data_IF_644448440364
#
_entry.id   IF_644448440364
#
_cell.length_a   1.000
_cell.length_b   1.000
_cell.length_c   1.000
_cell.angle_alpha   90.00
_cell.angle_beta   90.00
_cell.angle_gamma   90.00
#
_symmetry.space_group_name_H-M   'P 1'
#
loop_
_entity.id
_entity.type
_entity.pdbx_description
1 polymer ?
#
# COMPACT_ATOMS: atom_id res chain seq x y z
N UNK A 1 8.91 10.46 -22.80
CA UNK A 1 8.44 9.39 -22.36
C UNK A 1 9.82 9.43 -20.91
N UNK A 2 9.34 9.25 -19.80
CA UNK A 2 10.50 9.75 -18.49
C UNK A 2 11.02 8.64 -18.28
N UNK A 3 12.89 8.74 -17.79
CA UNK A 3 13.54 7.79 -17.74
C UNK A 3 13.60 6.85 -16.29
N UNK A 4 12.08 6.81 -15.76
CA UNK A 4 11.50 5.64 -15.32
C UNK A 4 11.06 4.57 -15.95
N UNK A 5 10.39 4.57 -16.93
CA UNK A 5 9.87 3.82 -18.19
C UNK A 5 11.41 2.85 -18.77
N UNK A 6 12.19 3.86 -19.14
CA UNK A 6 13.46 3.36 -19.72
C UNK A 6 14.10 2.17 -18.33
N UNK A 7 14.02 2.33 -17.56
CA UNK A 7 15.08 1.71 -16.19
C UNK A 7 13.80 0.50 -15.96
N UNK A 8 12.92 0.08 -16.48
CA UNK A 8 12.06 -0.82 -16.25
C UNK A 8 12.31 -1.90 -17.12
N UNK A 9 12.17 -3.28 -16.16
CA UNK A 9 12.62 -4.67 -17.29
C UNK A 9 11.24 -4.29 -18.08
N UNK A 10 11.21 -5.01 -19.21
CA UNK A 10 10.06 -5.34 -20.23
C UNK A 10 9.27 -5.93 -19.74
N UNK A 11 9.19 -7.14 -18.96
CA UNK A 11 8.28 -7.97 -18.52
C UNK A 11 7.31 -7.34 -17.99
N UNK A 12 7.86 -6.44 -16.98
CA UNK A 12 7.21 -5.44 -16.11
C UNK A 12 5.98 -4.30 -16.48
N UNK A 13 6.32 -4.03 -17.75
CA UNK A 13 5.98 -2.79 -18.23
C UNK A 13 4.92 -3.41 -19.15
N UNK A 14 4.69 -4.65 -19.77
CA UNK A 14 4.00 -5.60 -20.51
C UNK A 14 2.78 -6.11 -19.20
N UNK A 15 2.80 -6.62 -18.51
CA UNK A 15 2.47 -7.16 -17.44
C UNK A 15 1.51 -6.17 -16.75
N UNK A 16 1.80 -4.16 -16.56
CA UNK A 16 1.88 -3.61 -15.79
C UNK A 16 0.49 -2.65 -16.92
N UNK A 17 0.46 -2.70 -18.52
CA UNK A 17 0.02 -1.64 -19.16
C UNK A 17 -1.27 -2.22 -18.93
N UNK A 18 -1.56 -3.75 -19.49
CA UNK A 18 -3.41 -3.77 -19.44
C UNK A 18 -3.88 -3.58 -18.35
N UNK A 19 -3.21 -3.59 -16.98
CA UNK A 19 -3.88 -2.95 -15.45
C UNK A 19 -4.12 -1.50 -16.08
N UNK A 20 -2.99 -0.51 -15.98
CA UNK A 20 -3.12 0.72 -16.40
C UNK A 20 -4.05 1.22 -17.30
N UNK A 21 -4.33 0.24 -18.21
CA UNK A 21 -5.28 0.76 -19.35
C UNK A 21 -6.84 0.67 -19.12
N UNK A 22 -7.09 -0.75 -17.66
CA UNK A 22 -8.07 -0.72 -17.75
C UNK A 22 -8.54 0.09 -16.38
N UNK A 23 -7.54 0.81 -15.87
CA UNK A 23 -8.27 1.87 -14.95
C UNK A 23 -8.29 3.13 -15.50
N UNK A 24 -7.70 3.63 -16.94
CA UNK A 24 -7.91 4.77 -17.52
C UNK A 24 -8.95 4.31 -18.05
N UNK A 25 -9.50 3.63 -18.05
CA UNK A 25 -10.79 3.18 -19.26
C UNK A 25 -11.96 3.03 -17.98
N UNK A 26 -11.83 2.77 -16.48
CA UNK A 26 -12.46 2.93 -15.19
C UNK A 26 -13.04 4.45 -15.56
N UNK A 27 -11.64 5.18 -15.36
CA UNK A 27 -11.51 6.58 -15.18
C UNK A 27 -12.41 7.55 -16.05
N UNK A 28 -12.29 7.06 -17.45
CA UNK A 28 -13.24 7.79 -18.10
C UNK A 28 -14.57 7.68 -18.46
N UNK A 29 -14.82 6.38 -18.14
CA UNK A 29 -16.60 6.14 -18.07
C UNK A 29 -16.87 6.62 -16.55
N UNK A 30 -16.38 6.58 -15.11
CA UNK A 30 -16.82 7.91 -14.46
C UNK A 30 -16.64 9.26 -14.68
N UNK A 31 -16.29 10.08 -15.83
CA UNK A 31 -15.79 11.16 -16.38
C UNK A 31 -15.09 11.86 -15.39
N UNK A 32 -14.27 11.26 -14.19
CA UNK A 32 -13.87 12.02 -13.54
C UNK A 32 -12.91 13.32 -14.31
N UNK A 33 -13.00 14.47 -13.47
CA UNK A 33 -11.91 15.85 -14.28
C UNK A 33 -10.74 16.04 -14.12
N UNK A 34 -10.10 15.20 -13.23
CA UNK A 34 -8.83 15.29 -13.24
C UNK A 34 -8.00 13.48 -14.18
N UNK A 35 -9.32 13.36 -14.78
CA UNK A 35 -9.33 11.73 -16.05
C UNK A 35 -8.28 11.06 -14.59
N UNK A 36 -7.30 10.11 -15.59
CA UNK A 36 -6.85 9.05 -14.90
C UNK A 36 -5.80 9.70 -13.58
N UNK A 37 -5.42 10.60 -13.28
CA UNK A 37 -4.66 11.29 -12.08
C UNK A 37 -5.30 10.25 -10.72
N UNK A 38 -4.30 9.43 -10.18
CA UNK A 38 -4.57 8.10 -9.40
C UNK A 38 -4.74 8.74 -8.13
N UNK A 39 -5.54 8.83 -6.91
CA UNK A 39 -5.88 8.77 -5.98
C UNK A 39 -6.15 7.38 -5.31
N UNK A 40 -6.47 7.55 -3.97
CA UNK A 40 -6.71 6.27 -3.04
C UNK A 40 -8.01 6.05 -3.23
N UNK A 41 -9.00 7.23 -3.29
CA UNK A 41 -10.25 6.89 -3.36
C UNK A 41 -10.82 6.06 -4.88
N UNK A 42 -10.43 6.60 -5.76
CA UNK A 42 -10.15 5.99 -7.26
C UNK A 42 -9.79 4.62 -7.42
N UNK A 43 -8.61 3.99 -6.65
CA UNK A 43 -8.28 2.69 -6.84
C UNK A 43 -8.88 2.13 -6.08
N UNK A 44 -9.60 2.45 -5.00
CA UNK A 44 -10.18 1.54 -4.06
C UNK A 44 -11.72 1.15 -4.86
N UNK A 45 -12.15 2.52 -5.48
CA UNK A 45 -13.45 2.15 -5.88
C UNK A 45 -13.32 1.24 -7.18
N UNK A 46 -12.15 1.18 -7.92
CA UNK A 46 -11.93 0.42 -9.01
C UNK A 46 -11.63 -0.38 -8.61
N UNK A 47 -11.19 -1.06 -7.71
CA UNK A 47 -10.54 -2.58 -7.40
C UNK A 47 -12.08 -2.85 -6.67
N UNK A 48 -12.93 -2.44 -5.92
CA UNK A 48 -14.70 -2.93 -5.29
C UNK A 48 -14.95 -3.19 -6.56
N UNK A 49 -15.45 -2.61 -7.57
CA UNK A 49 -16.34 -2.25 -8.79
C UNK A 49 -15.99 -3.09 -9.92
N UNK A 50 -14.84 -2.88 -10.24
CA UNK A 50 -14.11 -3.58 -11.48
C UNK A 50 -13.49 -5.06 -11.44
N UNK A 51 -12.74 -5.11 -10.22
CA UNK A 51 -11.87 -6.01 -10.24
C UNK A 51 -12.02 -7.51 -9.09
N UNK A 52 -12.35 -7.06 -7.69
CA UNK A 52 -12.91 -7.38 -6.65
C UNK A 52 -13.47 -8.74 -7.29
N UNK A 53 -15.06 -8.61 -7.83
CA UNK A 53 -15.73 -9.82 -7.88
C UNK A 53 -16.21 -9.97 -9.55
N UNK A 54 -15.11 -9.93 -10.14
CA UNK A 54 -14.88 -10.26 -11.85
C UNK A 54 -14.97 -11.78 -11.93
N UNK A 55 -15.92 -12.42 -12.73
CA UNK A 55 -15.46 -13.71 -12.68
C UNK A 55 -14.42 -14.35 -13.89
N UNK A 56 -13.75 -15.58 -13.13
CA UNK A 56 -12.78 -15.87 -13.83
C UNK A 56 -13.14 -16.03 -15.56
N UNK A 57 -12.15 -15.83 -16.02
CA UNK A 57 -12.00 -15.96 -17.77
C UNK A 57 -12.06 -17.53 -18.29
N UNK A 58 -11.79 -18.21 -17.27
CA UNK A 58 -11.44 -19.67 -17.55
C UNK A 58 -11.67 -20.14 -16.54
N UNK A 59 -12.68 -21.77 -16.14
CA UNK A 59 -12.57 -22.22 -14.89
C UNK A 59 -11.27 -22.52 -14.26
N UNK A 60 -11.37 -22.13 -13.31
CA UNK A 60 -9.59 -22.63 -12.46
C UNK A 60 -9.29 -23.94 -12.39
N UNK A 61 -8.75 -25.01 -12.87
CA UNK A 61 -8.28 -26.17 -12.28
C UNK A 61 -8.32 -26.32 -11.12
N UNK A 62 -8.68 -25.64 -10.03
CA UNK A 62 -8.68 -25.76 -8.44
C UNK A 62 -10.01 -25.30 -8.25
N UNK A 63 -11.07 -25.08 -9.32
CA UNK A 63 -12.63 -24.56 -8.41
C UNK A 63 -12.96 -26.34 -8.72
N UNK A 64 -14.19 -26.44 -7.99
CA UNK A 64 -14.86 -27.29 -7.47
C UNK A 64 -15.60 -27.68 -8.71
N UNK A 65 -16.18 -28.94 -9.25
CA UNK A 65 -16.83 -29.38 -10.23
C UNK A 65 -18.05 -28.43 -10.71
N UNK A 66 -18.80 -28.36 -9.26
CA UNK A 66 -19.83 -27.63 -9.04
C UNK A 66 -19.67 -26.46 -8.89
N UNK A 67 -18.68 -25.13 -9.09
CA UNK A 67 -18.93 -24.09 -9.10
C UNK A 67 -18.88 -23.76 -10.59
N UNK A 68 -20.00 -22.92 -10.26
CA UNK A 68 -20.20 -22.10 -11.84
C UNK A 68 -19.59 -21.31 -12.22
N UNK A 69 -19.04 -20.82 -13.34
CA UNK A 69 -18.07 -20.20 -13.93
C UNK A 69 -18.14 -18.46 -13.25
N UNK A 70 -19.02 -18.00 -13.38
CA UNK A 70 -19.97 -16.75 -13.02
C UNK A 70 -19.32 -16.27 -11.37
N UNK A 71 -19.67 -17.70 -10.66
CA UNK A 71 -19.79 -17.27 -8.51
C UNK A 71 -18.09 -17.31 -8.47
N UNK A 72 -17.40 -17.86 -9.87
CA UNK A 72 -15.82 -17.89 -9.56
C UNK A 72 -15.56 -16.31 -9.54
N UNK A 73 -14.19 -16.14 -8.69
CA UNK A 73 -13.90 -14.28 -8.27
C UNK A 73 -12.47 -14.42 -8.70
N UNK A 74 -11.45 -13.61 -9.36
CA UNK A 74 -10.11 -12.74 -8.75
C UNK A 74 -9.78 -13.45 -7.72
N UNK A 75 -8.26 -14.36 -7.77
CA UNK A 75 -7.77 -14.51 -6.76
C UNK A 75 -7.30 -13.01 -6.03
N UNK A 76 -6.93 -13.13 -4.66
CA UNK A 76 -6.36 -12.17 -4.20
C UNK A 76 -5.18 -11.42 -4.83
N UNK A 77 -4.04 -12.45 -5.17
CA UNK A 77 -2.88 -11.84 -6.07
C UNK A 77 -3.46 -11.31 -7.39
N UNK A 78 -4.41 -11.71 -7.89
CA UNK A 78 -4.42 -10.96 -9.10
C UNK A 78 -5.27 -9.25 -8.46
N UNK A 79 -6.02 -9.16 -7.97
CA UNK A 79 -6.48 -8.36 -7.19
C UNK A 79 -5.12 -7.23 -7.05
N UNK A 80 -4.17 -7.58 -5.88
CA UNK A 80 -2.88 -7.11 -5.88
C UNK A 80 -1.74 -6.75 -6.92
N UNK A 81 -2.11 -7.34 -7.89
CA UNK A 81 -0.80 -7.06 -9.11
C UNK A 81 -2.10 -5.81 -9.51
N UNK A 82 -3.46 -5.43 -9.50
CA UNK A 82 -3.89 -4.16 -10.34
C UNK A 82 -3.48 -3.12 -9.06
N UNK A 83 -3.84 -3.25 -7.86
CA UNK A 83 -3.01 -2.28 -6.87
C UNK A 83 -1.55 -1.93 -7.40
N UNK A 84 -0.62 -2.72 -7.27
CA UNK A 84 0.69 -2.63 -7.77
C UNK A 84 0.87 -2.24 -9.34
N UNK A 85 0.23 -2.05 -10.16
CA UNK A 85 0.51 -1.20 -11.48
C UNK A 85 0.07 -0.42 -11.73
N UNK A 86 -0.74 -0.05 -10.76
CA UNK A 86 -1.83 1.83 -10.28
C UNK A 86 -1.15 2.53 -9.45
N UNK A 87 -0.17 1.41 -8.26
CA UNK A 87 0.64 2.39 -7.48
C UNK A 87 1.42 2.41 -7.94
N UNK A 88 1.72 1.96 -9.14
CA UNK A 88 3.43 2.10 -10.16
C UNK A 88 2.85 3.27 -11.21
N UNK A 89 1.85 3.39 -11.95
CA UNK A 89 1.29 4.54 -12.32
C UNK A 89 1.45 6.01 -11.96
N UNK A 90 0.89 6.00 -10.80
CA UNK A 90 0.55 7.21 -9.37
C UNK A 90 2.54 7.57 -9.71
N UNK A 91 3.49 6.69 -8.69
CA UNK A 91 5.03 6.96 -9.02
C UNK A 91 5.22 7.30 -10.27
N UNK A 92 4.84 7.30 -11.40
CA UNK A 92 5.01 7.84 -12.43
C UNK A 92 4.83 9.63 -12.69
N UNK A 93 3.29 9.60 -12.28
CA UNK A 93 2.39 10.53 -12.23
C UNK A 93 3.00 11.57 -11.41
N UNK A 94 3.85 11.11 -9.88
CA UNK A 94 4.30 12.26 -9.34
C UNK A 94 5.33 12.52 -9.95
N UNK A 95 6.58 11.52 -10.14
CA UNK A 95 7.95 12.46 -11.14
C UNK A 95 7.68 13.13 -12.13
N UNK A 96 6.66 13.26 -12.84
CA UNK A 96 6.10 13.97 -13.71
C UNK A 96 5.13 15.11 -13.07
N UNK A 97 5.26 15.46 -11.59
CA UNK A 97 4.54 16.81 -11.33
C UNK A 97 2.99 16.69 -11.30
N UNK A 98 2.57 15.71 -12.01
CA UNK A 98 1.19 15.53 -12.60
C UNK A 98 0.09 14.95 -11.72
N UNK A 99 0.48 14.76 -10.45
CA UNK A 99 -0.14 14.31 -9.26
C UNK A 99 0.52 14.69 -7.81
N UNK A 100 -0.74 15.35 -6.96
CA UNK A 100 -0.25 16.02 -5.69
C UNK A 100 -0.62 15.31 -4.58
N UNK A 101 -1.55 14.45 -4.92
CA UNK A 101 -1.77 13.40 -3.91
C UNK A 101 -0.92 12.66 -3.44
N UNK A 102 -1.85 12.00 -1.63
CA UNK A 102 -0.72 11.32 -1.65
C UNK A 102 -0.61 9.85 -1.86
N UNK A 103 0.07 9.13 -1.58
CA UNK A 103 0.17 7.74 -2.37
C UNK A 103 -0.85 7.45 -1.58
N UNK A 104 -1.07 6.04 -2.86
CA UNK A 104 -2.81 5.65 -2.95
C UNK A 104 -2.20 4.10 -2.14
N UNK A 105 -1.24 3.77 -1.91
CA UNK A 105 -1.03 2.57 -0.68
C UNK A 105 -0.33 3.25 0.83
N UNK A 106 -1.33 4.30 1.29
CA UNK A 106 -0.32 4.57 2.69
C UNK A 106 -0.13 3.71 3.66
N UNK A 107 1.04 3.20 3.91
CA UNK A 107 1.37 2.50 4.63
C UNK A 107 1.35 2.68 5.97
N UNK A 108 -0.45 1.85 6.24
CA UNK A 108 -1.18 2.16 7.50
C UNK A 108 -0.08 2.52 8.85
N UNK A 109 -0.86 3.65 9.69
CA UNK A 109 -0.06 3.21 11.04
C UNK A 109 -0.33 2.04 11.77
N UNK A 110 -1.41 1.13 11.46
CA UNK A 110 -1.75 -0.08 11.91
C UNK A 110 -0.86 -1.25 11.96
N UNK A 111 0.08 -0.88 11.57
CA UNK A 111 1.55 -1.99 11.06
C UNK A 111 2.72 -1.54 11.88
N UNK A 112 2.53 -0.56 13.03
CA UNK A 112 3.36 0.04 13.84
C UNK A 112 2.94 -0.54 15.57
N UNK A 113 3.77 -1.39 16.19
CA UNK A 113 3.09 -1.74 17.53
C UNK A 113 4.22 -1.99 18.45
N UNK A 114 4.43 -2.29 19.54
CA UNK A 114 5.57 -2.43 20.59
C UNK A 114 5.53 -3.33 21.87
N UNK A 115 6.56 -4.23 21.65
CA UNK A 115 5.61 -5.22 23.06
C UNK A 115 7.02 -5.63 23.51
N UNK A 116 7.05 -6.06 24.52
CA UNK A 116 8.27 -6.25 25.84
C UNK A 116 9.39 -7.23 25.40
N UNK A 117 10.71 -7.10 25.05
CA UNK A 117 11.37 -7.84 24.76
C UNK A 117 11.77 -8.30 25.81
N UNK A 118 11.81 -9.41 26.71
CA UNK A 118 12.11 -10.00 27.83
C UNK A 118 14.08 -10.59 27.71
N UNK A 119 14.84 -9.75 28.24
CA UNK A 119 16.27 -10.52 28.45
C UNK A 119 17.29 -9.43 27.26
N UNK A 120 16.73 -8.69 26.63
CA UNK A 120 17.29 -7.74 26.44
C UNK A 120 18.04 -6.76 26.97
N UNK A 121 18.05 -6.54 28.02
CA UNK A 121 19.65 -6.11 28.35
C UNK A 121 18.74 -5.41 30.44
N UNK A 122 19.40 -4.65 30.67
CA UNK A 122 19.46 -4.60 32.62
C UNK A 122 17.78 -3.42 32.66
N UNK A 123 17.37 -2.72 31.30
CA UNK A 123 16.43 -2.08 31.56
C UNK A 123 15.13 -2.67 31.05
N UNK A 124 13.71 -2.51 30.67
CA UNK A 124 12.76 -3.22 29.98
C UNK A 124 12.83 -2.50 28.60
N UNK A 125 13.16 -3.74 27.70
CA UNK A 125 13.11 -3.15 26.26
C UNK A 125 11.58 -3.30 25.50
N UNK A 126 11.47 -1.67 24.93
CA UNK A 126 9.84 -1.66 24.07
C UNK A 126 10.52 -1.18 22.66
N UNK A 127 10.85 -1.93 22.12
CA UNK A 127 11.28 -1.81 20.36
C UNK A 127 9.55 -1.13 20.00
N UNK A 128 9.73 0.05 19.53
CA UNK A 128 9.37 -0.42 17.88
C UNK A 128 9.36 -1.13 17.02
N UNK A 129 8.61 -1.71 16.62
CA UNK A 129 8.12 -2.99 15.65
C UNK A 129 7.40 -2.04 14.66
N UNK A 130 7.98 -2.24 13.17
CA UNK A 130 6.99 -2.38 11.97
C UNK A 130 6.84 -3.55 11.01
N UNK A 131 5.86 -4.01 10.82
CA UNK A 131 5.99 -4.97 10.05
C UNK A 131 5.04 -4.27 8.45
N UNK A 132 5.90 -4.78 7.25
CA UNK A 132 5.64 -4.55 5.93
C UNK A 132 5.27 -6.34 5.11
N UNK A 133 3.93 -6.00 4.21
CA UNK A 133 4.36 -6.81 3.00
C UNK A 133 4.79 -6.13 2.11
N UNK A 134 5.17 -5.21 1.87
CA UNK A 134 5.28 -4.62 0.34
C UNK A 134 6.97 -3.09 0.79
N UNK A 135 7.99 -4.67 0.33
CA UNK A 135 9.31 -4.34 0.06
C UNK A 135 9.49 -4.19 -2.05
N UNK A 136 10.92 -2.94 -2.03
CA UNK A 136 10.85 -3.48 -3.25
C UNK A 136 11.63 -4.81 -3.54
N UNK A 137 12.06 -6.02 -2.76
CA UNK A 137 12.69 -7.01 -2.52
C UNK A 137 11.77 -8.19 -2.53
N UNK A 138 10.65 -7.70 -2.07
CA UNK A 138 9.52 -8.65 -1.24
C UNK A 138 8.27 -8.91 -2.33
N UNK A 139 8.80 -9.75 -3.67
CA UNK A 139 7.70 -10.01 -4.60
C UNK A 139 6.64 -10.98 -4.25
N UNK A 140 7.47 -11.35 -3.56
CA UNK A 140 6.18 -12.65 -2.56
C UNK A 140 4.80 -11.84 -1.36
N UNK A 141 5.18 -10.75 -1.12
CA UNK A 141 4.55 -9.77 0.16
C UNK A 141 4.57 -10.87 0.91
N UNK A 142 5.39 -11.46 1.39
CA UNK A 142 5.75 -12.20 2.87
C UNK A 142 6.22 -11.38 3.90
N UNK A 143 5.51 -11.08 4.98
CA UNK A 143 5.60 -10.46 5.90
C UNK A 143 6.81 -10.60 6.37
N UNK A 144 7.32 -8.93 6.42
CA UNK A 144 8.94 -8.79 7.12
C UNK A 144 8.52 -7.90 8.20
N UNK A 145 9.25 -7.97 9.28
CA UNK A 145 9.04 -7.17 10.15
C UNK A 145 10.59 -6.46 10.91
N UNK A 146 10.88 -5.53 10.31
CA UNK A 146 11.74 -4.75 11.01
C UNK A 146 11.12 -3.66 12.97
N UNK A 147 12.44 -3.70 13.28
CA UNK A 147 12.32 -2.69 14.69
C UNK A 147 13.51 -1.97 14.83
N UNK A 148 12.68 -1.05 15.57
CA UNK A 148 13.94 -0.15 16.07
C UNK A 148 13.62 0.25 18.24
N UNK A 149 15.26 0.00 18.51
CA UNK A 149 15.51 -0.09 19.52
C UNK A 149 15.44 1.28 19.87
N UNK A 150 15.64 1.46 21.32
CA UNK A 150 15.84 2.64 22.07
C UNK A 150 16.66 3.10 22.00
N UNK A 151 17.31 4.46 21.66
CA UNK A 151 18.81 4.46 21.26
C UNK A 151 19.16 5.94 22.33
N UNK A 152 20.29 5.69 23.04
CA UNK A 152 20.89 6.66 24.50
C UNK A 152 20.51 8.30 23.51
N UNK A 153 21.29 9.04 22.55
CA UNK A 153 21.12 9.72 22.01
C UNK A 153 19.07 10.14 21.92
N UNK A 154 18.59 11.06 22.21
CA UNK A 154 17.44 11.32 22.34
C UNK A 154 16.92 11.67 20.80
N UNK A 155 17.80 12.78 20.21
CA UNK A 155 17.61 13.14 18.81
C UNK A 155 17.99 12.15 17.74
N UNK A 156 18.28 11.04 18.20
CA UNK A 156 18.33 9.97 16.68
C UNK A 156 17.18 9.00 17.05
N UNK A 157 16.44 9.02 18.19
CA UNK A 157 15.54 7.69 18.75
C UNK A 157 14.38 7.98 18.10
N UNK A 158 14.10 6.69 17.19
CA UNK A 158 12.55 6.94 16.61
C UNK A 158 11.40 6.44 17.27
N UNK A 159 11.36 5.89 18.65
CA UNK A 159 10.71 5.85 19.73
C UNK A 159 10.64 7.10 20.41
N UNK A 160 11.89 7.64 20.85
CA UNK A 160 11.56 9.29 21.17
C UNK A 160 10.89 9.92 20.46
N UNK A 161 11.34 10.17 19.45
CA UNK A 161 10.59 11.33 18.39
C UNK A 161 9.08 11.19 17.99
N UNK A 162 8.98 9.85 17.75
CA UNK A 162 7.58 9.16 17.12
C UNK A 162 6.47 9.96 18.70
N UNK A 163 7.23 9.42 20.23
CA UNK A 163 6.58 10.07 21.36
C UNK A 163 6.33 11.68 21.72
N UNK A 164 7.39 12.19 21.02
CA UNK A 164 7.19 13.41 21.39
C UNK A 164 6.43 14.10 20.02
N UNK A 165 6.34 13.74 19.11
CA UNK A 165 5.12 13.94 18.15
C UNK A 165 4.44 13.86 18.12
N UNK A 166 3.49 12.65 18.84
CA UNK A 166 2.44 12.35 19.15
C UNK A 166 1.71 12.93 20.60
N UNK A 167 2.77 13.53 21.32
CA UNK A 167 2.82 14.27 22.59
C UNK A 167 1.95 15.69 21.92
N UNK A 168 2.98 16.49 21.26
CA UNK A 168 2.85 17.13 20.29
C UNK A 168 1.48 17.37 19.63
N UNK A 169 1.20 16.30 18.90
CA UNK A 169 0.08 16.40 18.55
C UNK A 169 -1.31 16.44 19.05
N UNK A 170 -1.47 15.93 20.06
CA UNK A 170 -2.74 15.69 20.40
C UNK A 170 -2.71 16.37 21.86
N UNK A 171 -1.42 16.43 22.66
CA UNK A 171 -1.61 17.35 23.87
C UNK A 171 -1.13 18.85 24.12
N UNK A 172 -0.36 19.33 22.89
CA UNK A 172 0.80 20.14 23.15
C UNK A 172 -0.32 21.48 21.95
N UNK A 173 -0.47 20.52 21.02
CA UNK A 173 -0.73 21.58 19.55
C UNK A 173 -2.27 21.59 19.78
N UNK A 174 -3.09 20.95 20.65
CA UNK A 174 -4.16 20.77 20.93
C UNK A 174 -5.51 21.23 19.53
N UNK A 175 -4.67 21.11 18.59
CA UNK A 175 -6.06 21.03 17.31
C UNK A 175 -6.06 20.15 16.79
N UNK A 176 -6.06 18.97 17.38
CA UNK A 176 -6.82 17.69 17.07
C UNK A 176 -7.29 17.13 18.31
N UNK A 177 -8.34 16.21 18.66
CA UNK A 177 -8.42 15.92 19.72
C UNK A 177 -7.97 14.16 19.66
N UNK A 178 -7.71 13.68 20.75
CA UNK A 178 -7.29 12.45 20.78
C UNK A 178 -7.75 11.09 20.29
N UNK A 179 -7.21 10.42 19.26
CA UNK A 179 -8.19 9.42 18.73
C UNK A 179 -8.98 8.56 19.78
N UNK A 180 -10.24 8.56 18.90
CA UNK A 180 -10.80 6.88 19.76
C UNK A 180 -10.31 5.88 19.13
N UNK A 181 -9.85 4.94 20.07
CA UNK A 181 -9.09 3.83 19.94
C UNK A 181 -9.88 1.65 19.88
#
# INVERSE_FOLDING_TARGET
>A
LSMIQEARPKNTLAAYEPKQREFRDFCERKQYQDADTVTEDKLLLFLTEEVADRPLRAKSLKAAEDTPLQATRLAWRSVRSYTTAITDLYRTQKALGMNAHPSPREDNISDLFTFEFEGEGPTRCMPLIFTTRAGKQNQHGRLETAGALRNKNPLICMLGGLAFYLLYRWDIAADEPFPDL
#
